data_IF_746282948547
#
_entry.id   IF_746282948547
#
_cell.length_a   1.000
_cell.length_b   1.000
_cell.length_c   1.000
_cell.angle_alpha   90.00
_cell.angle_beta   90.00
_cell.angle_gamma   90.00
#
_symmetry.space_group_name_H-M   'P 1'
#
loop_
_entity.id
_entity.type
_entity.pdbx_description
1 polymer ?
#
# COMPACT_ATOMS: atom_id res chain seq x y z
N UNK A 1 2.19 9.62 1.33
CA UNK A 1 2.74 8.48 1.28
C UNK A 1 2.17 8.13 3.31
N UNK A 2 2.66 6.76 2.97
CA UNK A 2 2.41 5.92 4.38
C UNK A 2 3.21 5.02 4.27
N UNK A 3 3.25 4.02 5.74
CA UNK A 3 3.64 3.13 5.54
C UNK A 3 2.19 1.65 5.31
N UNK A 4 2.30 0.59 4.19
CA UNK A 4 1.45 -0.28 3.94
C UNK A 4 1.27 -1.12 5.45
N UNK A 5 -0.06 -1.45 5.84
CA UNK A 5 -0.64 -2.13 6.76
C UNK A 5 -0.28 -3.85 6.79
N UNK A 6 -0.03 -4.11 5.56
CA UNK A 6 0.34 -5.61 5.75
C UNK A 6 1.53 -5.60 5.18
N UNK A 7 2.54 -4.99 4.30
CA UNK A 7 3.55 -5.04 3.89
C UNK A 7 5.13 -4.20 4.79
N UNK A 8 6.07 -4.35 4.66
CA UNK A 8 7.20 -3.37 5.04
C UNK A 8 7.52 -2.71 3.76
N UNK A 9 6.58 -1.85 2.91
CA UNK A 9 7.05 -0.72 2.13
C UNK A 9 6.04 0.04 2.01
N UNK A 10 6.85 1.60 1.79
CA UNK A 10 5.63 2.73 1.51
C UNK A 10 4.92 2.52 0.45
N UNK A 11 3.15 3.11 0.74
CA UNK A 11 2.64 3.74 -0.08
C UNK A 11 2.48 4.93 -0.70
N UNK A 12 3.04 5.24 -2.06
CA UNK A 12 2.37 6.79 -2.54
C UNK A 12 1.48 6.72 -3.17
N UNK A 13 0.69 7.36 -3.51
CA UNK A 13 -0.83 7.66 -3.76
C UNK A 13 -1.62 9.40 -4.11
N UNK A 14 -1.43 9.78 -4.98
CA UNK A 14 -2.35 10.88 -5.77
C UNK A 14 -3.07 11.53 -4.18
N UNK A 15 -3.39 12.60 -3.79
CA UNK A 15 -4.16 12.67 -2.58
C UNK A 15 -5.80 12.65 -3.27
N UNK A 16 -6.17 12.52 -4.17
CA UNK A 16 -7.45 12.28 -5.10
C UNK A 16 -7.69 10.59 -4.45
N UNK A 17 -6.67 9.39 -4.91
CA UNK A 17 -7.01 8.51 -4.18
C UNK A 17 -7.20 8.26 -2.84
N UNK A 18 -6.64 8.94 -2.17
CA UNK A 18 -5.75 8.96 -0.73
C UNK A 18 -7.45 9.34 -0.28
N UNK A 19 -8.12 10.36 -0.91
CA UNK A 19 -9.86 10.57 -0.20
C UNK A 19 -10.63 9.49 -0.30
N UNK A 20 -10.47 8.96 -1.47
CA UNK A 20 -11.34 7.74 -1.89
C UNK A 20 -11.34 7.04 -1.25
N UNK A 21 -9.88 5.99 -0.47
CA UNK A 21 -9.50 5.04 0.42
C UNK A 21 -10.50 5.41 1.82
N UNK A 22 -9.68 6.86 2.20
CA UNK A 22 -10.70 7.11 3.70
C UNK A 22 -11.95 7.14 3.75
N UNK A 23 -12.43 7.36 2.72
CA UNK A 23 -14.08 7.69 2.82
C UNK A 23 -14.61 6.37 2.68
N UNK A 24 -13.91 5.03 1.77
CA UNK A 24 -14.41 4.17 1.85
C UNK A 24 -14.56 2.96 3.07
N UNK A 25 -12.75 3.29 3.82
CA UNK A 25 -13.05 3.39 5.42
C UNK A 25 -13.71 3.62 6.50
N UNK A 26 -14.14 4.89 6.03
CA UNK A 26 -15.13 5.80 6.95
C UNK A 26 -16.36 5.44 6.75
N UNK A 27 -16.75 4.66 5.62
CA UNK A 27 -18.14 4.45 5.07
C UNK A 27 -18.22 2.83 6.29
N UNK A 28 -17.58 2.01 6.40
CA UNK A 28 -17.00 0.84 6.74
C UNK A 28 -16.82 0.86 8.84
N UNK A 29 -16.71 2.08 8.94
CA UNK A 29 -16.50 2.09 10.16
C UNK A 29 -17.44 2.82 11.43
N UNK A 30 -17.62 2.17 12.62
CA UNK A 30 -18.89 3.03 13.67
C UNK A 30 -17.92 4.00 14.31
N UNK A 31 -18.52 5.03 14.12
CA UNK A 31 -18.09 6.47 15.14
C UNK A 31 -17.74 6.05 16.86
N UNK A 32 -19.00 5.07 17.12
CA UNK A 32 -19.47 4.85 18.80
C UNK A 32 -18.52 3.37 19.21
N UNK A 33 -17.81 2.53 18.27
CA UNK A 33 -17.62 1.66 18.65
C UNK A 33 -15.52 2.26 18.78
N UNK A 34 -15.43 1.85 19.90
CA UNK A 34 -14.07 2.43 20.76
C UNK A 34 -12.67 1.80 19.54
N UNK A 35 -12.81 0.13 19.36
CA UNK A 35 -11.96 -0.39 18.24
C UNK A 35 -11.73 0.24 16.78
N UNK A 36 -13.39 0.54 16.47
CA UNK A 36 -13.29 1.50 15.17
C UNK A 36 -12.46 2.39 14.63
N UNK A 37 -12.50 3.22 16.20
CA UNK A 37 -11.64 4.47 16.32
C UNK A 37 -10.22 4.07 16.55
N UNK A 38 -9.73 3.32 17.13
CA UNK A 38 -8.38 2.83 17.02
C UNK A 38 -7.38 2.41 15.84
N UNK A 39 -8.59 1.77 15.29
CA UNK A 39 -8.34 1.32 13.79
C UNK A 39 -8.10 2.92 12.57
N UNK A 40 -9.02 3.61 12.95
CA UNK A 40 -8.87 5.04 12.15
C UNK A 40 -7.74 5.62 12.48
N UNK A 41 -7.36 5.88 13.89
CA UNK A 41 -6.49 6.74 14.57
C UNK A 41 -4.85 5.91 13.87
N UNK A 42 -5.04 4.75 13.86
CA UNK A 42 -3.72 4.21 13.40
C UNK A 42 -3.30 4.43 12.26
N UNK A 43 -4.66 3.85 11.35
CA UNK A 43 -4.97 4.15 9.81
C UNK A 43 -4.57 5.85 9.63
N UNK A 44 -4.89 6.61 10.46
CA UNK A 44 -4.67 7.96 9.42
C UNK A 44 -3.38 9.01 10.01
N UNK A 45 -2.92 8.17 10.97
CA UNK A 45 -1.50 8.61 12.14
C UNK A 45 0.38 8.40 11.05
N UNK A 46 -0.40 7.41 9.94
CA UNK A 46 1.18 7.51 9.95
C UNK A 46 1.22 7.87 8.17
N UNK A 47 0.52 8.98 7.95
CA UNK A 47 0.11 9.59 6.47
C UNK A 47 0.59 10.67 6.22
N UNK A 48 1.76 10.97 5.63
CA UNK A 48 2.98 12.34 4.90
C UNK A 48 2.59 12.98 4.09
N UNK A 49 1.89 14.28 3.87
CA UNK A 49 1.95 14.79 2.48
C UNK A 49 3.53 14.97 2.22
N UNK A 50 3.99 14.91 0.82
CA UNK A 50 5.48 14.69 0.40
C UNK A 50 5.36 15.61 -1.10
N UNK A 51 5.95 16.26 -0.96
CA UNK A 51 6.17 17.48 -2.31
C UNK A 51 7.36 17.21 -3.27
N UNK A 52 7.14 16.74 -4.12
CA UNK A 52 8.40 17.31 -5.46
C UNK A 52 8.76 18.17 -5.59
N UNK A 53 10.69 18.22 -5.40
CA UNK A 53 11.10 19.51 -5.94
C UNK A 53 11.27 19.55 -7.08
N UNK A 54 11.82 20.49 -7.86
CA UNK A 54 11.78 21.03 -9.13
C UNK A 54 12.58 20.11 -9.82
N UNK A 55 12.93 19.32 -9.72
CA UNK A 55 13.90 18.28 -10.77
C UNK A 55 12.82 17.01 -10.24
N UNK A 56 11.82 16.90 -9.61
CA UNK A 56 10.71 15.60 -9.67
C UNK A 56 11.22 14.99 -8.46
N UNK A 57 12.11 15.14 -7.83
CA UNK A 57 13.11 14.69 -6.17
C UNK A 57 11.72 13.90 -5.17
N UNK A 58 11.79 13.33 -4.46
CA UNK A 58 10.94 13.04 -3.52
C UNK A 58 12.04 12.96 -1.81
N UNK A 59 12.06 13.80 -1.19
CA UNK A 59 12.33 13.16 0.31
C UNK A 59 11.55 12.43 1.34
N UNK A 60 12.06 11.26 1.04
CA UNK A 60 11.53 10.39 1.96
C UNK A 60 12.00 10.24 3.66
N UNK A 61 11.55 11.15 4.21
CA UNK A 61 11.80 10.75 6.03
C UNK A 61 12.34 9.83 6.58
N UNK A 62 13.84 10.09 7.34
CA UNK A 62 14.63 9.02 7.90
C UNK A 62 13.68 7.92 8.64
N UNK A 63 12.73 8.48 8.96
CA UNK A 63 11.76 7.21 10.15
C UNK A 63 10.80 5.99 9.13
N UNK A 64 10.60 6.48 7.55
CA UNK A 64 9.62 5.52 6.96
C UNK A 64 11.37 4.83 6.56
N UNK A 65 12.22 5.43 5.98
CA UNK A 65 13.53 4.42 5.36
C UNK A 65 13.82 2.86 6.82
N UNK A 66 14.26 3.71 8.10
CA UNK A 66 14.43 3.05 9.20
C UNK A 66 13.13 1.68 9.31
N UNK A 67 11.45 2.09 9.49
CA UNK A 67 10.09 1.31 9.40
C UNK A 67 10.49 0.39 8.24
N UNK A 68 10.56 0.59 7.31
CA UNK A 68 10.93 -0.42 5.72
C UNK A 68 11.97 -0.85 5.63
N UNK A 69 12.89 -0.82 6.44
CA UNK A 69 13.86 -0.80 5.99
C UNK A 69 15.19 -0.93 4.57
N UNK A 70 14.71 0.16 4.04
CA UNK A 70 15.17 1.12 3.38
C UNK A 70 17.00 1.19 3.41
N UNK A 71 18.04 0.60 2.77
CA UNK A 71 19.16 1.47 3.17
C UNK A 71 19.90 2.27 2.36
N UNK A 72 19.81 2.12 0.96
CA UNK A 72 20.44 2.75 -0.22
C UNK A 72 19.69 2.84 -1.28
N UNK A 73 19.00 1.75 -1.83
CA UNK A 73 18.33 1.24 -2.85
C UNK A 73 17.05 1.00 -2.57
N UNK A 74 15.96 1.80 -3.79
CA UNK A 74 14.77 1.64 -3.26
C UNK A 74 13.90 1.07 -4.82
N UNK A 75 13.22 -0.06 -4.80
CA UNK A 75 12.54 -0.21 -5.97
C UNK A 75 11.23 0.34 -5.91
N UNK A 76 10.39 0.36 -6.95
CA UNK A 76 9.39 0.88 -7.51
C UNK A 76 8.45 -0.18 -8.07
N UNK A 77 7.29 -0.43 -7.43
CA UNK A 77 6.00 -1.24 -7.93
C UNK A 77 4.68 -0.31 -7.83
N UNK A 78 4.50 0.12 -9.50
CA UNK A 78 3.59 -0.14 -9.26
C UNK A 78 1.84 -0.64 -9.30
N UNK A 79 1.09 -0.61 -8.49
CA UNK A 79 0.09 -1.60 -8.18
C UNK A 79 -1.51 -0.75 -8.28
N UNK A 80 -2.50 -0.75 -9.29
CA UNK A 80 -3.45 -0.17 -9.79
C UNK A 80 -3.32 1.26 -9.53
N UNK A 81 -4.07 1.99 -8.64
CA UNK A 81 -4.13 3.55 -8.28
C UNK A 81 -2.71 4.14 -7.46
N UNK A 82 -1.66 3.20 -7.02
CA UNK A 82 -0.52 3.73 -6.17
C UNK A 82 0.58 2.89 -6.66
N UNK A 83 1.89 3.69 -6.32
CA UNK A 83 3.11 3.18 -6.19
C UNK A 83 3.89 2.43 -4.51
N UNK A 84 4.22 1.55 -4.68
CA UNK A 84 4.68 0.78 -3.51
C UNK A 84 6.05 1.37 -3.50
N UNK A 85 6.94 1.89 -2.54
CA UNK A 85 8.41 2.21 -2.60
C UNK A 85 9.41 0.88 -1.14
N UNK A 86 9.92 -0.07 -2.40
CA UNK A 86 10.06 -1.09 -1.22
C UNK A 86 11.76 -0.77 -1.24
N UNK A 87 12.44 -1.65 -0.25
CA UNK A 87 14.00 -1.93 -0.22
C UNK A 87 14.03 -3.21 -1.25
N UNK A 88 15.23 -2.64 -2.00
CA UNK A 88 15.37 -3.44 -3.16
C UNK A 88 15.69 -4.85 -2.95
N UNK A 89 16.42 -5.77 -1.39
CA UNK A 89 16.91 -6.52 -1.37
C UNK A 89 15.31 -7.03 -0.71
N UNK A 90 14.29 -6.58 -0.21
CA UNK A 90 13.31 -6.98 0.08
C UNK A 90 12.30 -7.46 -1.05
N UNK A 91 12.86 -6.70 -2.34
CA UNK A 91 11.36 -6.76 -3.33
C UNK A 91 11.43 -7.41 -4.10
N UNK A 92 12.54 -8.62 -3.91
CA UNK A 92 12.86 -9.73 -4.86
C UNK A 92 12.10 -10.81 -4.40
N UNK A 93 11.18 -11.42 -2.79
CA UNK A 93 10.74 -11.65 -2.27
C UNK A 93 9.39 -11.93 -2.23
N UNK A 94 9.00 -10.52 -3.30
CA UNK A 94 7.43 -10.38 -2.80
C UNK A 94 6.57 -11.20 -3.71
N UNK A 95 7.46 -12.10 -5.03
CA UNK A 95 6.64 -12.72 -6.26
C UNK A 95 6.28 -14.07 -6.02
N UNK A 96 5.11 -14.22 -6.17
CA UNK A 96 4.78 -15.82 -6.36
C UNK A 96 5.45 -16.60 -6.88
N UNK A 97 6.55 -17.68 -6.81
CA UNK A 97 6.82 -18.99 -7.83
C UNK A 97 5.98 -18.77 -9.05
N UNK A 98 6.46 -19.06 -9.92
CA UNK A 98 5.82 -18.57 -11.79
C UNK A 98 4.44 -19.32 -11.85
N UNK A 99 4.48 -20.49 -11.20
CA UNK A 99 3.87 -21.62 -11.26
C UNK A 99 2.94 -21.84 -10.57
N UNK A 100 2.96 -21.41 -9.12
CA UNK A 100 2.12 -20.85 -8.32
C UNK A 100 1.34 -19.84 -8.39
N UNK A 101 1.85 -18.84 -9.17
CA UNK A 101 1.07 -17.63 -9.41
C UNK A 101 0.32 -17.74 -10.88
N UNK A 102 0.65 -19.16 -11.97
CA UNK A 102 0.01 -19.53 -13.04
C UNK A 102 -1.36 -19.99 -12.12
N UNK A 103 -1.14 -21.09 -11.22
CA UNK A 103 -2.73 -21.83 -10.69
C UNK A 103 -3.70 -21.07 -9.90
N UNK A 104 -2.78 -20.06 -9.23
CA UNK A 104 -3.58 -19.31 -8.25
C UNK A 104 -4.43 -18.32 -9.18
N UNK A 105 -4.21 -17.34 -10.36
CA UNK A 105 -4.59 -16.84 -11.41
C UNK A 105 -5.50 -17.58 -12.26
N UNK A 106 -5.38 -18.68 -12.27
CA UNK A 106 -6.82 -19.32 -13.13
C UNK A 106 -7.65 -19.91 -12.46
N UNK A 107 -7.75 -19.74 -10.51
CA UNK A 107 -8.64 -20.12 -10.33
C UNK A 107 -9.60 -19.15 -9.76
N UNK A 108 -9.01 -17.96 -9.66
CA UNK A 108 -9.76 -16.43 -9.25
C UNK A 108 -10.49 -16.51 -10.67
N UNK A 109 -10.01 -16.99 -11.54
CA UNK A 109 -10.74 -16.43 -13.26
C UNK A 109 -11.71 -17.24 -13.46
N UNK A 110 -11.74 -18.34 -12.45
CA UNK A 110 -12.83 -19.86 -13.06
C UNK A 110 -14.14 -19.43 -11.77
N UNK A 111 -13.53 -18.88 -10.71
CA UNK A 111 -14.79 -18.74 -9.81
C UNK A 111 -16.01 -17.43 -9.52
N UNK A 112 -14.86 -16.53 -10.56
CA UNK A 112 -15.84 -15.40 -11.11
C UNK A 112 -17.16 -15.94 -12.09
N UNK A 113 -16.76 -17.16 -13.08
CA UNK A 113 -17.91 -17.35 -13.97
C UNK A 113 -18.56 -18.38 -13.41
N UNK A 114 -18.66 -18.65 -12.31
CA UNK A 114 -19.62 -19.54 -11.01
C UNK A 114 -20.82 -18.45 -10.49
N UNK A 115 -20.53 -17.06 -10.15
CA UNK A 115 -20.82 -16.49 -9.28
C UNK A 115 -22.38 -15.73 -10.10
N UNK A 116 -21.79 -15.74 -12.10
CA UNK A 116 -22.44 -14.85 -12.56
C UNK A 116 -23.89 -15.76 -13.11
N UNK A 117 -23.67 -17.41 -12.77
CA UNK A 117 -24.67 -18.33 -13.15
C UNK A 117 -25.98 -18.13 -12.36
#
# INVERSE_FOLDING_TARGET
>A
MRKDVFQDCLVLYPEEVWNEELDELRQRLNKWNANHQLIFRQFVSDVEIITMDGNGRILIPKRYLQITGIQSDVRFIGVDNKIEIWAKERAEKLFMEPEAFGAALEEIMKEERRTTS
#
